data_IF_536380806390
#
_entry.id   IF_536380806390
#
_cell.length_a   1.000
_cell.length_b   1.000
_cell.length_c   1.000
_cell.angle_alpha   90.00
_cell.angle_beta   90.00
_cell.angle_gamma   90.00
#
_symmetry.space_group_name_H-M   'P 1'
#
loop_
_entity.id
_entity.type
_entity.pdbx_description
1 polymer ?
#
# COMPACT_ATOMS: atom_id res chain seq x y z
N UNK A 1 -5.98 -2.83 9.14
CA UNK A 1 -5.54 -4.53 9.42
C UNK A 1 -4.13 -4.70 9.45
N UNK A 2 -3.84 -6.28 9.50
CA UNK A 2 -2.12 -6.86 9.67
C UNK A 2 -2.21 -7.15 8.51
N UNK A 3 -1.12 -6.80 7.28
CA UNK A 3 -0.83 -7.57 6.03
C UNK A 3 0.11 -8.81 6.78
N UNK A 4 -0.30 -10.03 5.59
CA UNK A 4 0.78 -11.34 6.24
C UNK A 4 1.85 -11.18 5.29
N UNK A 5 3.16 -11.73 6.13
CA UNK A 5 4.25 -11.81 5.65
C UNK A 5 4.98 -13.67 5.33
N UNK A 6 5.81 -14.03 4.69
CA UNK A 6 6.60 -13.35 3.39
C UNK A 6 5.94 -12.78 2.29
N UNK A 7 4.45 -12.90 2.05
CA UNK A 7 3.47 -12.69 1.21
C UNK A 7 2.55 -11.69 1.93
N UNK A 8 2.63 -10.41 0.99
CA UNK A 8 1.56 -9.79 1.51
C UNK A 8 0.36 -9.46 0.88
N UNK A 9 -0.64 -9.50 1.05
CA UNK A 9 -1.73 -8.31 0.25
C UNK A 9 -1.51 -7.83 -0.99
N UNK A 10 -2.36 -7.98 -2.06
CA UNK A 10 -2.22 -7.26 -3.63
C UNK A 10 -3.72 -7.05 -3.55
N UNK A 11 -4.25 -7.56 -4.36
CA UNK A 11 -5.93 -7.17 -4.05
C UNK A 11 -6.59 -6.56 -2.81
N UNK A 12 -6.45 -7.80 -1.77
CA UNK A 12 -7.21 -7.33 -0.90
C UNK A 12 -6.56 -6.70 0.16
N UNK A 13 -5.45 -5.95 0.00
CA UNK A 13 -4.75 -4.65 0.51
C UNK A 13 -5.32 -3.65 0.09
N UNK A 14 -6.01 -3.82 -1.33
CA UNK A 14 -6.41 -2.40 -1.96
C UNK A 14 -7.94 -2.61 -1.38
N UNK A 15 -8.55 -3.53 -1.68
CA UNK A 15 -10.31 -3.56 -1.35
C UNK A 15 -9.70 -2.71 0.25
N UNK A 16 -8.93 -3.26 1.42
CA UNK A 16 -9.00 -2.74 2.76
C UNK A 16 -8.69 -1.55 2.50
N UNK A 17 -7.13 -0.87 1.97
CA UNK A 17 -7.87 0.81 1.42
C UNK A 17 -8.68 1.64 1.06
N UNK A 18 -9.40 0.95 -0.13
CA UNK A 18 -10.51 1.52 -0.99
C UNK A 18 -12.01 1.41 0.40
N UNK A 19 -11.49 0.14 0.82
CA UNK A 19 -12.70 0.79 2.07
C UNK A 19 -12.48 1.91 3.22
N UNK A 20 -11.71 2.31 3.49
CA UNK A 20 -11.42 3.12 3.95
C UNK A 20 -10.10 2.90 5.05
N UNK A 21 -9.69 1.66 5.57
CA UNK A 21 -9.44 0.54 6.79
C UNK A 21 -7.60 0.96 6.24
N UNK A 22 -7.02 1.91 6.96
CA UNK A 22 -5.68 1.53 6.80
C UNK A 22 -5.01 0.24 7.45
N UNK A 23 -3.70 -0.56 7.12
CA UNK A 23 -3.26 -1.58 6.76
C UNK A 23 -1.57 -1.18 6.76
N UNK A 24 -1.59 -2.33 7.90
CA UNK A 24 0.00 -2.23 7.89
C UNK A 24 0.75 -3.54 7.90
N UNK A 25 1.80 -2.82 7.47
CA UNK A 25 2.78 -4.09 6.30
C UNK A 25 4.29 -4.12 6.81
N UNK A 26 4.99 -5.22 6.94
CA UNK A 26 6.43 -5.06 6.76
C UNK A 26 7.05 -5.74 5.77
N UNK A 27 7.89 -4.88 5.39
CA UNK A 27 8.70 -4.66 4.30
C UNK A 27 9.46 -5.39 3.77
N UNK A 28 9.89 -6.79 3.18
CA UNK A 28 10.84 -7.64 2.80
C UNK A 28 11.68 -6.98 1.76
N UNK A 29 12.48 -8.16 1.41
CA UNK A 29 13.42 -8.01 0.14
C UNK A 29 12.87 -8.38 -1.27
N UNK A 30 12.01 -9.25 -1.35
CA UNK A 30 11.79 -9.39 -2.07
C UNK A 30 9.89 -8.84 -3.26
N UNK A 31 9.92 -8.94 -4.31
CA UNK A 31 8.57 -8.48 -4.59
C UNK A 31 7.35 -8.73 -3.64
N UNK A 32 6.85 -9.73 -3.44
CA UNK A 32 5.69 -10.42 -2.55
C UNK A 32 5.74 -9.69 -1.60
N UNK A 33 6.31 -9.57 -0.96
CA UNK A 33 6.89 -9.19 0.43
C UNK A 33 6.85 -7.10 0.44
N UNK A 34 6.75 -6.72 -0.44
CA UNK A 34 6.79 -5.67 -0.74
C UNK A 34 5.27 -4.92 -1.48
N UNK A 35 3.87 -5.54 -1.89
CA UNK A 35 2.89 -5.06 -2.35
C UNK A 35 1.92 -4.13 -1.40
N UNK A 36 2.43 -4.66 0.04
CA UNK A 36 1.89 -3.26 0.43
C UNK A 36 2.17 -1.91 0.76
N UNK A 37 3.97 -1.94 0.20
CA UNK A 37 5.13 -0.87 0.24
C UNK A 37 4.13 0.13 -0.81
N UNK A 38 4.02 -0.24 -1.86
CA UNK A 38 3.69 0.28 -2.87
C UNK A 38 2.44 0.77 -2.81
N UNK A 39 1.45 -0.08 -2.27
CA UNK A 39 0.06 0.32 -1.65
C UNK A 39 -0.05 1.81 -0.99
N UNK A 40 0.72 1.66 0.31
CA UNK A 40 0.69 2.72 1.24
C UNK A 40 1.27 3.99 0.64
N UNK A 41 2.66 3.61 0.13
CA UNK A 41 3.05 5.28 -1.11
C UNK A 41 1.79 5.47 -1.54
N UNK A 42 1.47 4.95 -2.41
CA UNK A 42 0.26 5.60 -3.29
C UNK A 42 -0.83 6.94 -2.71
N UNK A 43 -1.00 6.16 -1.61
CA UNK A 43 -2.07 6.94 -0.84
C UNK A 43 -1.32 7.90 0.55
N UNK A 44 0.02 7.91 0.54
CA UNK A 44 0.65 8.84 1.65
C UNK A 44 0.74 8.16 3.00
N UNK A 45 1.11 6.78 3.15
CA UNK A 45 0.57 6.37 4.36
C UNK A 45 1.97 5.65 4.77
N UNK A 46 2.86 5.83 4.02
CA UNK A 46 4.23 5.17 4.44
C UNK A 46 4.64 5.10 5.75
N UNK A 47 4.00 5.82 7.22
CA UNK A 47 4.02 5.69 8.38
C UNK A 47 3.44 4.46 9.05
N UNK A 48 2.71 3.59 8.19
CA UNK A 48 2.07 2.40 8.42
C UNK A 48 3.13 1.16 7.62
N UNK A 49 3.93 1.12 6.92
CA UNK A 49 4.99 0.19 6.75
C UNK A 49 6.16 0.12 7.88
N UNK A 50 6.57 -1.08 8.22
CA UNK A 50 7.29 -1.53 9.18
C UNK A 50 8.20 -1.95 8.44
N UNK A 51 9.48 -2.24 9.22
CA UNK A 51 11.34 -2.00 8.59
C UNK A 51 11.58 -3.51 9.04
N UNK A 52 11.29 -3.76 10.37
CA UNK A 52 11.22 -5.16 10.39
C UNK A 52 10.10 -5.39 11.77
N UNK A 53 10.27 -7.14 12.52
CA UNK A 53 9.16 -7.16 13.28
C UNK A 53 8.75 -6.52 14.68
N UNK A 54 9.90 -6.25 15.06
CA UNK A 54 9.99 -5.59 16.45
C UNK A 54 9.03 -3.74 15.92
N UNK A 55 9.26 -3.14 14.73
CA UNK A 55 8.81 -1.96 14.60
C UNK A 55 7.45 -2.23 14.01
N UNK A 56 7.18 -3.41 13.29
CA UNK A 56 5.85 -3.79 13.17
C UNK A 56 4.93 -3.89 14.34
N UNK A 57 5.50 -4.82 15.41
CA UNK A 57 4.43 -4.78 17.09
C UNK A 57 4.30 -3.59 17.45
N UNK A 58 5.48 -2.89 17.60
CA UNK A 58 5.87 -1.12 17.98
C UNK A 58 4.53 -0.68 17.37
N UNK A 59 4.37 -0.16 15.74
CA UNK A 59 3.69 0.42 15.33
C UNK A 59 2.48 0.07 15.87
N UNK A 60 2.15 -1.31 15.30
CA UNK A 60 0.35 -1.75 15.95
C UNK A 60 0.03 -1.28 17.24
N UNK A 61 0.98 -1.56 18.50
CA UNK A 61 0.47 -0.96 19.41
C UNK A 61 0.05 0.28 19.65
N UNK A 62 1.27 1.01 18.74
CA UNK A 62 0.98 2.46 18.80
C UNK A 62 -0.37 3.31 17.99
N UNK A 63 -0.50 2.37 16.98
CA UNK A 63 -1.56 2.61 16.37
C UNK A 63 -3.12 2.48 16.95
N UNK A 64 -2.93 1.39 17.91
CA UNK A 64 -4.14 0.76 18.63
C UNK A 64 -4.20 1.51 19.53
N UNK A 65 -3.39 1.78 20.45
CA UNK A 65 -3.49 2.95 21.16
C UNK A 65 -4.09 4.70 21.57
N UNK A 66 -3.93 5.03 19.51
CA UNK A 66 -4.18 6.57 19.17
C UNK A 66 -5.60 6.23 18.12
N UNK A 67 -6.57 5.80 18.59
CA UNK A 67 -7.66 5.17 17.76
C UNK A 67 -8.07 6.59 17.15
N UNK A 68 -8.12 7.96 18.03
CA UNK A 68 -8.19 8.93 16.89
C UNK A 68 -7.70 9.83 15.67
N UNK A 69 -6.21 9.57 15.99
CA UNK A 69 -4.73 9.67 15.19
C UNK A 69 -5.46 8.76 13.90
N UNK A 70 -5.47 7.54 13.98
CA UNK A 70 -5.95 6.17 13.46
C UNK A 70 -7.06 6.66 12.38
N UNK A 71 -8.22 7.34 13.33
CA UNK A 71 -9.67 7.81 12.54
C UNK A 71 -9.01 8.87 11.48
N UNK A 72 -8.38 9.80 11.46
CA UNK A 72 -7.72 11.10 10.62
C UNK A 72 -6.79 10.03 10.05
N UNK A 73 -5.97 9.32 9.81
CA UNK A 73 -5.73 8.35 8.75
C UNK A 73 -6.87 7.65 8.31
N UNK A 74 -7.23 7.09 8.40
CA UNK A 74 -8.80 6.43 8.02
C UNK A 74 -9.20 7.44 6.51
N UNK A 75 -9.68 8.90 7.40
CA UNK A 75 -10.55 9.96 6.75
C UNK A 75 -10.33 9.94 5.25
N UNK A 76 -10.91 10.34 4.78
CA UNK A 76 -10.55 10.42 3.38
C UNK A 76 -9.90 9.14 2.56
N UNK A 77 -9.65 8.35 3.14
CA UNK A 77 -8.74 6.93 2.22
C UNK A 77 -9.13 6.29 1.31
N UNK A 78 -10.42 6.68 0.76
CA UNK A 78 -11.02 5.89 0.01
C UNK A 78 -10.91 7.09 -1.36
N UNK A 79 -10.84 8.39 -1.30
CA UNK A 79 -11.08 9.65 -2.29
C UNK A 79 -9.17 9.81 -2.83
N UNK A 80 -8.87 9.01 -2.00
CA UNK A 80 -6.87 9.50 -1.72
C UNK A 80 -6.49 7.88 -3.21
N UNK A 81 -7.78 7.14 -2.03
CA UNK A 81 -6.97 5.63 -3.13
C UNK A 81 -7.25 5.90 -4.72
N UNK A 82 -8.82 6.00 -4.69
CA UNK A 82 -9.08 6.45 -5.99
C UNK A 82 -8.48 7.54 -7.21
N UNK A 83 -7.85 8.62 -6.50
CA UNK A 83 -7.14 9.41 -6.67
C UNK A 83 -5.38 8.88 -6.96
N UNK A 84 -5.08 7.74 -6.81
CA UNK A 84 -3.95 7.60 -6.56
C UNK A 84 -3.27 6.98 -7.87
N UNK A 85 -2.05 6.43 -8.36
CA UNK A 85 -1.53 6.42 -9.07
C UNK A 85 -1.97 4.34 -9.71
N UNK A 86 -2.41 3.49 -8.49
CA UNK A 86 -3.53 2.29 -8.90
C UNK A 86 -4.00 2.45 -9.48
N UNK A 87 -5.10 3.62 -9.29
CA UNK A 87 -6.18 3.86 -10.23
C UNK A 87 -6.27 4.59 -11.52
N UNK A 88 -4.72 4.72 -11.69
CA UNK A 88 -4.30 5.52 -13.43
C UNK A 88 -4.58 4.42 -14.29
N UNK A 89 -5.70 3.49 -14.48
CA UNK A 89 -5.48 3.02 -15.68
C UNK A 89 -5.31 2.97 -16.78
N UNK A 90 -5.39 4.77 -17.69
CA UNK A 90 -5.45 5.02 -18.45
C UNK A 90 -3.51 5.49 -18.30
N UNK A 91 -2.93 5.79 -17.81
CA UNK A 91 -1.76 5.99 -17.16
C UNK A 91 -0.88 4.50 -17.26
N UNK A 92 -1.33 4.18 -16.68
CA UNK A 92 -0.72 2.44 -16.83
C UNK A 92 -0.73 1.77 -18.24
N UNK A 93 -1.86 2.09 -18.94
CA UNK A 93 -1.57 1.36 -20.43
C UNK A 93 -1.01 2.13 -21.04
N UNK A 94 -0.65 3.33 -21.33
CA UNK A 94 0.28 4.22 -21.77
C UNK A 94 1.86 3.73 -21.15
N UNK A 95 2.01 3.53 -20.35
CA UNK A 95 3.44 3.08 -19.85
C UNK A 95 3.98 1.54 -20.25
N UNK A 96 3.07 0.80 -19.73
CA UNK A 96 2.35 -0.38 -20.61
C UNK A 96 3.22 -0.45 -22.09
N UNK A 97 2.20 0.01 -22.83
CA UNK A 97 2.40 0.15 -24.35
C UNK A 97 3.45 0.31 -24.88
N UNK A 98 4.27 1.47 -24.02
CA UNK A 98 5.73 2.11 -24.30
C UNK A 98 6.30 1.19 -23.89
N UNK A 99 6.33 0.63 -22.78
CA UNK A 99 7.39 -0.71 -22.50
C UNK A 99 7.54 -1.64 -23.36
N UNK A 100 6.11 -2.17 -23.75
CA UNK A 100 6.27 -3.01 -24.67
C UNK A 100 6.77 -3.00 -26.02
N UNK A 101 6.73 -1.73 -26.56
CA UNK A 101 6.81 -0.91 -27.85
C UNK A 101 8.65 -1.17 -27.80
N UNK A 102 9.28 -0.77 -26.69
CA UNK A 102 10.54 -0.68 -26.96
C UNK A 102 11.15 -2.05 -26.53
N UNK A 103 10.66 -3.05 -26.13
CA UNK A 103 11.24 -4.22 -26.18
C UNK A 103 11.02 -5.10 -27.82
N UNK A 104 10.10 -4.46 -28.76
CA UNK A 104 10.25 -5.11 -29.78
C UNK A 104 10.92 -4.52 -30.59
N UNK A 105 11.47 -3.55 -30.37
CA UNK A 105 12.18 -2.70 -30.99
C UNK A 105 13.90 -2.50 -30.81
N UNK A 106 13.75 -3.39 -29.72
CA UNK A 106 15.53 -3.23 -29.43
C UNK A 106 15.88 -4.95 -30.18
#
# INVERSE_FOLDING_TARGET
MLDPFPYNGGVTTGDCLWMGTPILTLAGDSYVSRQGVGLLAGVGLEEFVAANREDLVAKAVGWAAAPGRLAERAAGLRERFQASPQMDHAGYARELESALREMVTA
#
